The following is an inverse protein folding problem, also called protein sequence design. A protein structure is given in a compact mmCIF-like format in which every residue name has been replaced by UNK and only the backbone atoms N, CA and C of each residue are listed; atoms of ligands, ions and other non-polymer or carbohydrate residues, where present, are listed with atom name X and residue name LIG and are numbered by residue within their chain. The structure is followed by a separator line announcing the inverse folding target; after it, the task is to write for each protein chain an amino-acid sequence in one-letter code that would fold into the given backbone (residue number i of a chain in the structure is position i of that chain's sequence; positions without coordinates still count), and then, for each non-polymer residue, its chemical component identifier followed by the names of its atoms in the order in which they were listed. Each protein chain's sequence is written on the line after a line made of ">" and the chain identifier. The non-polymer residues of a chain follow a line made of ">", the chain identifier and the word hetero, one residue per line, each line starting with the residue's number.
data_IF_482871657312
#
_entry.id   IF_482871657312
#
_cell.length_a   1.000
_cell.length_b   1.000
_cell.length_c   1.000
_cell.angle_alpha   90.00
_cell.angle_beta   90.00
_cell.angle_gamma   90.00
#
_symmetry.space_group_name_H-M   'P 1'
#
loop_
_entity.id
_entity.type
_entity.pdbx_description
1 polymer ?
#
# COMPACT_ATOMS: atom_id res chain seq x y z
N UNK A 1 11.91 -28.58 7.62
CA UNK A 1 11.29 -28.46 8.83
C UNK A 1 11.09 -27.45 8.84
N UNK A 2 11.04 -26.04 8.22
CA UNK A 2 10.13 -24.69 7.64
C UNK A 2 9.04 -24.57 6.92
N UNK A 3 9.45 -25.69 6.35
CA UNK A 3 8.22 -26.02 5.01
C UNK A 3 7.06 -26.96 5.38
N UNK A 4 7.12 -27.19 6.57
CA UNK A 4 5.77 -27.50 7.05
C UNK A 4 5.09 -27.08 8.15
N UNK A 5 6.47 -25.87 8.41
CA UNK A 5 5.47 -25.03 9.78
C UNK A 5 4.63 -23.77 9.01
N UNK A 6 5.50 -23.85 7.32
CA UNK A 6 4.75 -22.39 6.56
C UNK A 6 3.44 -23.26 5.86
N UNK A 7 3.25 -24.80 5.68
CA UNK A 7 2.32 -25.43 5.27
C UNK A 7 1.07 -25.31 6.43
N UNK A 8 1.29 -25.52 7.60
CA UNK A 8 0.56 -25.55 8.79
C UNK A 8 -0.49 -24.74 8.69
N UNK A 9 -1.35 -25.12 8.99
CA UNK A 9 -3.25 -24.73 8.80
C UNK A 9 -4.21 -24.70 9.78
N UNK A 10 -4.09 -24.26 10.93
CA UNK A 10 -5.15 -24.25 11.76
C UNK A 10 -6.87 -24.22 11.66
N UNK A 11 -7.63 -24.05 12.93
CA UNK A 11 -9.18 -24.11 12.07
C UNK A 11 -9.33 -22.82 11.28
N UNK A 12 -10.49 -23.19 10.69
CA UNK A 12 -10.56 -21.71 9.70
C UNK A 12 -9.25 -21.15 8.65
N UNK A 13 -8.66 -22.12 8.82
CA UNK A 13 -7.34 -21.64 7.64
C UNK A 13 -5.96 -20.88 7.90
N UNK A 14 -6.35 -20.73 9.08
CA UNK A 14 -5.60 -19.60 9.80
C UNK A 14 -4.01 -19.82 9.56
N UNK A 15 -2.86 -19.28 9.47
CA UNK A 15 -1.82 -19.55 9.07
C UNK A 15 -1.07 -19.56 10.55
N UNK A 16 -0.05 -20.57 10.42
CA UNK A 16 0.97 -20.15 11.63
C UNK A 16 1.19 -18.97 12.98
N UNK A 17 1.64 -17.93 11.65
CA UNK A 17 2.13 -16.61 11.75
C UNK A 17 0.43 -15.69 12.87
N UNK A 18 -0.31 -15.95 12.17
CA UNK A 18 -1.14 -15.23 13.11
C UNK A 18 -1.67 -15.77 13.91
N UNK A 19 -1.97 -16.89 13.94
CA UNK A 19 -1.87 -17.75 15.51
C UNK A 19 -1.05 -17.76 17.08
N UNK A 20 0.34 -17.17 16.12
CA UNK A 20 1.40 -16.93 17.27
C UNK A 20 1.36 -15.17 17.36
N UNK A 21 0.46 -14.38 16.57
CA UNK A 21 0.22 -12.84 16.60
C UNK A 21 -0.87 -12.92 17.76
N UNK A 22 -1.72 -13.79 17.80
CA UNK A 22 -2.93 -13.55 18.47
C UNK A 22 -2.60 -14.36 20.00
N UNK A 23 -1.91 -15.44 19.82
CA UNK A 23 -1.55 -15.77 21.11
C UNK A 23 -0.77 -14.51 21.62
N UNK A 24 0.33 -13.89 21.56
CA UNK A 24 1.29 -12.77 22.10
C UNK A 24 0.28 -11.95 22.05
N UNK A 25 -1.52 -11.51 21.88
CA UNK A 25 -1.78 -10.38 22.02
C UNK A 25 -2.59 -10.83 23.33
N UNK A 26 -2.54 -12.11 23.07
CA UNK A 26 -3.53 -12.62 24.15
C UNK A 26 -2.97 -12.80 25.45
N UNK A 27 -1.93 -12.85 25.71
CA UNK A 27 -0.29 -12.81 26.50
C UNK A 27 -0.52 -11.13 27.13
N UNK A 28 -0.15 -10.42 26.11
CA UNK A 28 -0.04 -8.83 26.46
C UNK A 28 -0.78 -8.49 27.25
N UNK A 29 -2.32 -9.04 26.78
CA UNK A 29 -3.74 -8.64 27.74
C UNK A 29 -3.71 -8.97 28.99
N UNK A 30 -3.00 -9.91 29.16
CA UNK A 30 -3.25 -10.80 30.62
C UNK A 30 -2.06 -10.22 31.36
N UNK A 31 -0.76 -9.60 30.90
CA UNK A 31 0.19 -9.03 31.68
C UNK A 31 -0.54 -7.53 32.13
N UNK A 32 -1.00 -7.17 31.35
CA UNK A 32 -1.66 -5.89 31.13
C UNK A 32 -0.59 -4.68 30.74
N UNK A 33 0.00 -5.24 29.45
CA UNK A 33 0.75 -4.09 28.79
C UNK A 33 -0.39 -2.89 28.24
N UNK A 34 0.65 -1.78 28.47
CA UNK A 34 -0.53 -0.72 27.86
C UNK A 34 -0.42 -0.74 26.19
N UNK A 35 -1.51 -0.61 25.26
CA UNK A 35 -1.40 -0.47 24.37
C UNK A 35 -2.79 0.24 23.50
N UNK A 36 -2.65 1.20 22.32
CA UNK A 36 -3.76 1.53 22.20
C UNK A 36 -4.65 0.96 21.21
N UNK A 37 -5.81 1.50 21.03
CA UNK A 37 -7.08 0.28 20.20
C UNK A 37 -6.41 -0.06 18.84
N UNK A 38 -5.27 -0.27 18.35
CA UNK A 38 -4.71 -0.36 17.02
C UNK A 38 -3.28 -0.64 17.21
N UNK A 39 -3.50 -1.52 18.37
CA UNK A 39 -2.40 -2.21 19.11
C UNK A 39 -1.02 -1.62 18.93
N UNK A 40 -0.72 -0.18 18.46
CA UNK A 40 0.55 0.39 18.58
C UNK A 40 0.68 0.71 20.02
N UNK A 41 2.65 0.85 20.35
CA UNK A 41 2.76 1.29 21.86
C UNK A 41 2.46 2.22 21.88
N UNK A 42 1.80 2.49 23.19
CA UNK A 42 1.12 3.85 23.94
C UNK A 42 2.25 4.58 24.92
N UNK A 43 3.13 3.65 25.47
CA UNK A 43 4.17 4.33 26.35
C UNK A 43 5.58 4.09 25.45
N UNK A 44 6.20 5.30 25.51
CA UNK A 44 7.76 5.16 24.90
C UNK A 44 8.83 4.93 25.65
N UNK A 45 8.68 5.12 27.06
CA UNK A 45 9.72 4.58 28.00
C UNK A 45 9.23 2.41 28.35
N UNK A 46 8.15 2.44 28.35
CA UNK A 46 7.49 1.28 28.56
C UNK A 46 6.74 0.42 27.66
N UNK A 47 7.16 -0.09 26.82
CA UNK A 47 7.07 -0.67 25.26
C UNK A 47 6.08 -2.09 25.87
N UNK A 48 6.72 -3.26 26.61
CA UNK A 48 6.39 -4.18 26.70
C UNK A 48 6.02 -4.14 28.38
N UNK A 49 6.43 -3.69 29.09
CA UNK A 49 6.16 -3.92 30.97
C UNK A 49 4.40 -3.81 31.29
N UNK A 50 4.73 -5.28 31.57
CA UNK A 50 3.50 -5.91 32.98
C UNK A 50 3.24 -4.90 33.56
N UNK A 51 2.16 -4.68 34.40
CA UNK A 51 1.61 -4.62 35.42
C UNK A 51 2.51 -4.83 36.73
N UNK A 52 2.57 -6.40 36.67
CA UNK A 52 3.36 -6.81 37.74
C UNK A 52 4.84 -6.17 37.86
N UNK A 53 5.65 -6.39 36.86
CA UNK A 53 6.81 -5.98 36.65
C UNK A 53 6.93 -4.45 37.18
N UNK A 54 5.88 -3.47 36.72
CA UNK A 54 5.71 -1.71 36.78
C UNK A 54 6.09 -2.05 38.24
N UNK A 55 4.90 -3.03 38.94
CA UNK A 55 5.16 -3.04 40.73
C UNK A 55 5.68 -3.01 41.38
N UNK A 56 6.47 -4.54 40.69
CA UNK A 56 8.17 -4.69 41.62
C UNK A 56 9.49 -3.84 41.12
N UNK A 57 9.12 -3.24 40.13
CA UNK A 57 10.49 -2.06 39.78
C UNK A 57 9.88 -0.83 40.90
N UNK A 58 8.50 -0.63 41.32
CA UNK A 58 7.78 0.39 42.02
C UNK A 58 8.44 0.39 43.17
N UNK A 59 8.04 -0.92 43.94
CA UNK A 59 8.30 -0.90 45.62
C UNK A 59 9.79 -1.50 46.57
N UNK A 60 10.22 -2.54 45.57
CA UNK A 60 11.35 -2.92 46.44
C UNK A 60 12.87 -3.32 46.01
N UNK A 61 13.71 -2.39 46.05
CA UNK A 61 15.09 -3.07 45.91
C UNK A 61 15.68 -4.16 45.67
N UNK A 62 16.12 -5.08 44.80
CA UNK A 62 16.01 -6.96 44.82
C UNK A 62 17.78 -7.13 45.68
N UNK A 63 17.51 -8.48 45.95
CA UNK A 63 18.90 -8.97 46.49
C UNK A 63 19.20 -9.02 45.30
N UNK A 64 20.91 -8.91 45.53
CA UNK A 64 21.85 -9.19 44.22
C UNK A 64 22.15 -11.40 43.56
N UNK A 65 21.19 -11.44 44.17
CA UNK A 65 20.78 -13.11 43.97
C UNK A 65 20.15 -13.17 42.78
N UNK A 66 19.05 -12.56 42.84
CA UNK A 66 17.71 -12.34 42.57
C UNK A 66 17.83 -11.48 41.36
N UNK A 67 17.21 -12.61 40.37
CA UNK A 67 16.91 -11.55 38.66
C UNK A 67 16.26 -10.97 38.67
N UNK A 68 16.73 -10.03 37.67
CA UNK A 68 15.70 -8.56 37.56
C UNK A 68 14.31 -9.08 37.34
N UNK A 69 13.24 -8.18 37.24
CA UNK A 69 11.92 -8.43 36.92
C UNK A 69 11.60 -8.85 35.57
N UNK A 70 12.28 -7.75 34.48
CA UNK A 70 12.27 -8.28 33.19
C UNK A 70 12.89 -9.41 32.71
N UNK A 71 13.72 -10.28 33.77
CA UNK A 71 14.57 -11.40 33.32
C UNK A 71 13.78 -12.35 33.57
N UNK A 72 13.00 -12.51 35.05
CA UNK A 72 12.27 -12.95 35.52
C UNK A 72 11.03 -13.70 34.29
N UNK A 73 10.76 -12.39 33.99
CA UNK A 73 9.41 -12.32 33.03
C UNK A 73 9.81 -13.05 31.60
N UNK A 74 10.90 -13.27 31.30
CA UNK A 74 11.54 -13.67 30.02
C UNK A 74 11.19 -15.43 29.85
N UNK A 75 11.64 -15.57 31.34
CA UNK A 75 11.92 -16.98 31.40
C UNK A 75 10.60 -17.66 31.23
N UNK A 76 9.64 -17.41 32.50
CA UNK A 76 7.99 -17.63 32.50
C UNK A 76 7.50 -17.39 31.75
N UNK A 77 7.28 -16.62 30.47
CA UNK A 77 6.34 -15.78 29.29
C UNK A 77 6.54 -16.73 27.74
N UNK A 78 5.38 -16.91 27.47
CA UNK A 78 5.52 -17.69 26.03
C UNK A 78 6.10 -16.52 25.18
N UNK A 79 6.50 -15.36 25.37
CA UNK A 79 6.92 -14.29 24.50
C UNK A 79 8.03 -14.35 23.84
N UNK A 80 9.05 -15.02 25.04
CA UNK A 80 9.91 -15.57 24.59
C UNK A 80 10.19 -16.58 23.52
N UNK A 81 9.47 -17.51 23.58
CA UNK A 81 9.15 -18.81 22.46
C UNK A 81 8.52 -18.04 21.04
N UNK A 82 7.45 -17.27 21.16
CA UNK A 82 6.84 -16.66 20.30
C UNK A 82 8.33 -16.00 19.33
N UNK A 83 8.83 -15.08 20.00
CA UNK A 83 9.82 -14.25 19.48
C UNK A 83 11.10 -15.33 18.62
N UNK A 84 11.48 -16.25 19.34
CA UNK A 84 12.65 -17.44 19.07
C UNK A 84 12.21 -17.93 17.80
N UNK A 85 10.84 -18.39 17.57
CA UNK A 85 9.89 -19.20 16.38
C UNK A 85 9.49 -17.45 15.49
N UNK A 86 9.25 -16.69 15.42
CA UNK A 86 9.80 -15.81 14.19
C UNK A 86 10.98 -15.06 14.14
N UNK A 87 11.88 -15.81 14.61
CA UNK A 87 13.62 -15.61 14.46
C UNK A 87 13.90 -16.34 13.64
N UNK A 88 13.06 -17.53 13.50
CA UNK A 88 13.37 -19.02 12.23
C UNK A 88 12.66 -18.82 11.26
N UNK A 89 11.19 -18.03 11.17
CA UNK A 89 10.43 -17.83 9.99
C UNK A 89 10.32 -16.83 9.27
N UNK A 90 11.53 -15.59 9.90
CA UNK A 90 11.43 -14.02 9.15
C UNK A 90 10.05 -13.36 9.96
N UNK A 91 10.32 -12.05 9.45
CA UNK A 91 9.34 -11.10 10.31
C UNK A 91 8.72 -10.49 8.86
N UNK A 92 9.03 -10.91 7.82
CA UNK A 92 8.94 -10.37 6.62
C UNK A 92 7.81 -11.28 5.65
N UNK A 93 6.76 -10.95 4.69
CA UNK A 93 5.64 -11.74 3.96
C UNK A 93 5.08 -12.61 4.88
N UNK A 94 5.06 -12.92 5.52
CA UNK A 94 4.02 -13.78 6.20
C UNK A 94 2.85 -13.97 5.71
N UNK A 95 2.55 -14.98 5.25
CA UNK A 95 1.10 -15.16 4.51
C UNK A 95 -0.08 -14.90 5.21
N UNK A 96 -0.94 -14.61 5.04
CA UNK A 96 -2.06 -14.45 5.76
C UNK A 96 -2.42 -13.58 6.98
N UNK A 97 -1.86 -12.64 7.11
CA UNK A 97 -1.57 -11.20 7.73
C UNK A 97 -1.99 -10.24 7.79
N UNK A 98 -2.81 -9.24 8.40
CA UNK A 98 -3.48 -8.32 7.87
C UNK A 98 -2.32 -7.10 8.92
N UNK A 99 -2.32 -5.53 8.04
CA UNK A 99 -2.10 -5.06 8.46
C UNK A 99 -1.58 -4.75 10.31
N UNK A 100 -3.02 -4.80 10.48
CA UNK A 100 -3.01 -5.08 12.55
C UNK A 100 -1.71 -6.02 12.64
N UNK A 101 -2.00 -7.10 11.97
CA UNK A 101 -0.67 -8.18 12.43
C UNK A 101 0.52 -7.33 12.59
N UNK A 102 0.75 -7.25 11.30
CA UNK A 102 2.08 -6.43 11.04
C UNK A 102 2.49 -5.43 12.36
N UNK A 103 1.64 -4.54 12.94
CA UNK A 103 1.82 -3.92 13.52
C UNK A 103 1.92 -4.36 14.53
N UNK A 104 1.75 -5.85 14.70
CA UNK A 104 2.45 -6.05 16.38
C UNK A 104 3.28 -7.33 16.33
N UNK A 105 3.36 -7.55 14.99
CA UNK A 105 5.10 -8.13 14.00
C UNK A 105 5.97 -7.11 14.74
N UNK A 106 5.82 -6.11 14.80
CA UNK A 106 7.08 -4.95 14.69
C UNK A 106 6.89 -4.90 15.86
N UNK A 107 6.22 -4.94 16.87
CA UNK A 107 6.81 -5.36 18.34
C UNK A 107 7.33 -6.66 18.81
N UNK A 108 6.63 -7.53 17.87
CA UNK A 108 8.07 -9.43 18.25
C UNK A 108 9.00 -8.89 17.53
N UNK A 109 9.62 -8.37 16.67
CA UNK A 109 10.92 -8.11 16.03
C UNK A 109 11.78 -7.52 16.87
N UNK A 110 11.55 -6.57 17.71
CA UNK A 110 12.14 -5.88 18.66
C UNK A 110 12.10 -5.96 19.82
N UNK A 111 11.53 -7.45 20.40
CA UNK A 111 10.71 -7.76 21.69
C UNK A 111 12.28 -7.93 22.29
N UNK A 112 13.18 -8.27 22.14
CA UNK A 112 14.68 -8.49 22.50
C UNK A 112 15.52 -7.36 22.93
N UNK A 113 15.69 -6.08 22.14
CA UNK A 113 15.74 -5.02 22.25
C UNK A 113 14.58 -4.22 23.46
N UNK A 114 13.66 -3.97 22.99
CA UNK A 114 12.71 -3.80 24.73
C UNK A 114 13.12 -4.53 25.64
N UNK A 115 13.36 -6.28 26.12
CA UNK A 115 13.69 -7.01 26.98
C UNK A 115 14.98 -6.50 27.29
N UNK A 116 15.86 -6.14 26.91
CA UNK A 116 17.06 -4.98 27.11
C UNK A 116 16.52 -3.92 28.07
N UNK A 117 15.96 -3.21 27.61
CA UNK A 117 15.66 -1.89 28.08
C UNK A 117 14.84 -1.62 29.11
N UNK A 118 14.19 -2.56 29.62
CA UNK A 118 13.29 -2.66 30.57
C UNK A 118 14.64 -3.23 31.50
N UNK A 119 15.72 -4.25 31.57
CA UNK A 119 16.54 -4.34 32.55
C UNK A 119 17.23 -3.15 32.34
N UNK A 120 17.50 -1.92 32.27
CA UNK A 120 18.52 -1.21 32.02
C UNK A 120 17.85 0.24 32.74
N UNK A 121 16.43 0.05 32.65
CA UNK A 121 15.62 0.65 33.36
C UNK A 121 15.59 0.12 34.89
N UNK A 122 15.38 -1.03 35.12
CA UNK A 122 15.20 -1.50 36.48
C UNK A 122 16.57 -1.00 37.18
N UNK A 123 17.79 -1.41 36.60
CA UNK A 123 18.98 -1.09 37.19
C UNK A 123 18.90 0.53 37.53
N UNK A 124 18.61 1.39 36.61
CA UNK A 124 18.73 3.04 36.70
C UNK A 124 17.94 3.22 38.50
N UNK A 125 16.37 2.80 38.18
CA UNK A 125 15.81 3.24 39.10
C UNK A 125 16.00 2.34 40.27
N UNK A 126 17.27 1.15 40.84
CA UNK A 126 17.14 0.54 41.75
C UNK A 126 18.75 1.43 42.43
N UNK A 127 19.68 1.69 41.44
CA UNK A 127 20.79 2.75 41.96
C UNK A 127 19.80 3.91 42.61
N UNK A 128 19.13 4.63 41.79
CA UNK A 128 18.59 5.81 42.74
C UNK A 128 18.02 5.05 44.17
N UNK A 129 16.89 4.37 44.29
CA UNK A 129 16.72 4.07 45.28
C UNK A 129 17.74 3.60 46.61
N UNK A 130 18.54 3.41 46.26
CA UNK A 130 19.79 2.33 47.02
C UNK A 130 20.32 4.22 47.48
N UNK A 131 20.07 5.24 46.49
CA UNK A 131 21.01 6.37 47.03
C UNK A 131 22.51 5.74 46.47
N UNK A 132 22.91 5.20 45.16
CA UNK A 132 24.15 5.13 44.56
C UNK A 132 23.96 6.07 43.87
N UNK A 133 25.02 6.65 43.87
CA UNK A 133 25.63 7.52 42.74
C UNK A 133 26.77 7.35 41.63
N UNK A 134 26.00 6.58 40.61
CA UNK A 134 26.79 6.28 39.54
C UNK A 134 28.43 7.30 39.10
N UNK A 135 29.44 6.81 39.01
CA UNK A 135 30.39 7.37 38.59
C UNK A 135 30.19 8.33 36.79
N UNK A 136 31.12 9.47 37.14
CA UNK A 136 30.67 10.44 35.70
C UNK A 136 30.28 9.47 34.58
N UNK A 137 31.31 8.70 34.21
CA UNK A 137 31.17 7.93 32.72
C UNK A 137 30.01 7.24 32.59
N UNK A 138 29.81 6.39 33.64
CA UNK A 138 28.55 5.47 33.74
C UNK A 138 27.59 6.38 34.35
N UNK A 139 27.22 7.35 34.39
CA UNK A 139 26.11 8.01 34.51
C UNK A 139 25.79 8.69 32.98
N UNK A 140 26.85 9.25 32.40
CA UNK A 140 26.74 9.58 31.00
C UNK A 140 26.40 8.34 29.95
N UNK A 141 27.01 7.00 30.44
CA UNK A 141 26.53 5.80 29.70
C UNK A 141 25.02 5.48 29.77
N UNK A 142 24.30 5.45 31.02
CA UNK A 142 22.85 5.40 31.37
C UNK A 142 22.35 6.46 30.65
N UNK A 143 22.35 7.78 30.83
CA UNK A 143 21.68 8.83 30.34
C UNK A 143 21.60 8.89 28.62
N UNK A 144 22.94 8.35 27.72
CA UNK A 144 23.15 7.80 26.71
C UNK A 144 22.12 6.72 26.11
N UNK A 145 22.35 5.54 26.70
CA UNK A 145 21.79 4.61 26.53
C UNK A 145 20.20 4.72 26.25
N UNK A 146 19.75 5.27 27.26
CA UNK A 146 18.11 5.58 27.73
C UNK A 146 17.40 6.45 26.56
N UNK A 147 18.74 7.46 26.00
CA UNK A 147 18.36 8.38 24.70
C UNK A 147 18.20 7.50 23.45
N UNK A 148 18.94 6.91 23.68
CA UNK A 148 19.08 5.53 22.35
C UNK A 148 17.64 4.70 22.34
N UNK A 149 17.37 4.81 23.47
CA UNK A 149 16.42 3.54 23.74
C UNK A 149 14.90 4.53 23.30
N UNK A 150 14.87 5.62 24.10
CA UNK A 150 13.55 6.33 23.59
C UNK A 150 13.80 6.54 21.97
N UNK A 151 14.75 7.33 21.19
CA UNK A 151 14.77 7.07 19.73
C UNK A 151 14.56 6.38 18.91
N UNK A 152 15.10 4.67 19.29
CA UNK A 152 14.26 3.77 18.81
C UNK A 152 12.87 3.28 18.86
N UNK A 153 12.08 3.16 20.19
CA UNK A 153 10.92 3.21 20.14
C UNK A 153 10.17 3.96 19.39
N UNK A 154 10.59 5.44 19.50
CA UNK A 154 10.11 6.77 18.55
C UNK A 154 9.85 6.16 17.26
N UNK A 155 11.16 5.68 16.91
CA UNK A 155 11.24 5.17 15.18
C UNK A 155 10.22 3.49 15.11
N UNK A 156 10.16 3.00 16.35
CA UNK A 156 9.25 1.98 15.63
C UNK A 156 8.06 2.28 15.98
N UNK A 157 7.45 3.23 16.74
CA UNK A 157 6.05 4.00 16.35
C UNK A 157 5.51 4.60 15.30
N UNK A 158 6.79 5.21 14.89
CA UNK A 158 6.70 6.04 13.48
C UNK A 158 6.48 4.90 12.32
N UNK A 159 7.03 3.51 12.08
CA UNK A 159 6.81 2.89 11.44
C UNK A 159 5.57 1.73 11.40
N UNK A 160 4.97 1.81 13.10
CA UNK A 160 3.66 1.11 13.14
C UNK A 160 2.07 2.39 12.59
N UNK A 161 3.11 3.82 13.07
CA UNK A 161 1.61 4.48 12.31
C UNK A 161 2.16 4.59 10.66
N UNK A 162 3.20 4.37 9.96
CA UNK A 162 3.63 4.51 8.69
C UNK A 162 2.35 3.17 7.84
N UNK A 163 2.49 2.34 8.43
CA UNK A 163 2.10 0.56 8.36
C UNK A 163 0.31 1.08 8.17
N UNK A 164 -0.50 1.39 9.09
CA UNK A 164 -1.50 2.04 9.18
C UNK A 164 -1.80 2.72 8.38
N UNK A 165 -0.95 4.10 8.25
CA UNK A 165 -1.78 5.80 7.05
C UNK A 165 -1.53 4.43 5.85
N UNK A 166 -0.22 3.64 5.24
CA UNK A 166 -0.32 3.18 4.24
C UNK A 166 -1.55 2.27 3.79
N UNK A 167 -1.78 1.75 4.74
CA UNK A 167 -3.02 0.57 4.68
C UNK A 167 -4.43 1.61 4.34
N UNK A 168 -4.53 2.86 5.04
CA UNK A 168 -5.51 3.60 4.74
C UNK A 168 -5.49 4.37 3.73
N UNK A 169 -4.21 4.61 2.98
CA UNK A 169 -4.34 5.33 1.65
C UNK A 169 -4.38 4.28 0.59
N UNK A 170 -4.08 3.00 0.83
CA UNK A 170 -4.34 1.88 -0.64
C UNK A 170 -5.69 1.70 -0.37
N UNK A 171 -6.71 1.83 0.64
CA UNK A 171 -8.09 1.54 0.56
C UNK A 171 -8.63 2.58 0.15
N UNK A 172 -8.59 3.84 0.35
CA UNK A 172 -8.96 4.97 -0.37
C UNK A 172 -8.78 5.31 -2.41
N UNK A 173 -7.74 4.70 -1.98
CA UNK A 173 -7.10 4.82 -3.81
C UNK A 173 -7.98 3.67 -4.23
N UNK A 174 -8.10 2.31 -3.86
CA UNK A 174 -8.93 1.30 -4.50
C UNK A 174 -10.36 1.54 -4.37
N UNK A 175 -10.84 2.47 -3.62
CA UNK A 175 -12.47 2.53 -3.89
C UNK A 175 -12.77 3.84 -4.33
N UNK A 176 -11.26 4.69 -5.00
CA UNK A 176 -11.59 6.24 -5.88
C UNK A 176 -11.53 5.24 -7.33
N UNK A 177 -10.47 3.97 -7.64
CA UNK A 177 -10.60 3.22 -8.58
C UNK A 177 -11.65 2.44 -9.18
N UNK A 178 -12.40 1.74 -7.99
CA UNK A 178 -13.87 1.32 -8.07
C UNK A 178 -14.60 2.40 -9.00
N UNK A 179 -15.23 3.63 -8.11
CA UNK A 179 -15.90 4.96 -8.53
C UNK A 179 -15.42 5.37 -10.25
N UNK A 180 -14.59 5.15 -10.46
CA UNK A 180 -13.57 5.75 -12.01
C UNK A 180 -14.11 4.43 -12.79
N UNK A 181 -14.21 3.13 -12.46
CA UNK A 181 -14.76 2.31 -13.57
C UNK A 181 -16.07 2.42 -13.44
N UNK A 182 -16.76 2.58 -12.59
CA UNK A 182 -18.25 2.72 -12.42
C UNK A 182 -18.78 3.75 -13.44
N UNK A 183 -18.18 4.96 -13.13
CA UNK A 183 -18.84 6.30 -13.99
C UNK A 183 -17.86 5.92 -15.23
N UNK A 184 -16.79 5.68 -15.87
CA UNK A 184 -16.73 5.12 -17.06
C UNK A 184 -17.60 4.19 -17.84
N UNK A 185 -17.98 3.03 -17.33
CA UNK A 185 -18.83 1.99 -17.84
C UNK A 185 -20.18 2.90 -17.92
N UNK A 186 -20.85 3.99 -16.93
CA UNK A 186 -22.15 4.69 -17.02
C UNK A 186 -21.83 5.63 -18.54
N UNK A 187 -20.27 6.23 -18.77
CA UNK A 187 -19.80 6.82 -19.94
C UNK A 187 -20.13 6.19 -21.45
N UNK A 188 -19.41 4.57 -21.29
CA UNK A 188 -19.33 4.38 -22.29
C UNK A 188 -20.94 3.64 -22.38
N UNK A 189 -21.56 3.44 -21.74
CA UNK A 189 -23.41 2.77 -22.07
C UNK A 189 -24.12 3.59 -22.68
N UNK A 190 -24.05 4.89 -22.30
CA UNK A 190 -24.53 5.99 -22.91
C UNK A 190 -23.83 6.61 -24.32
N UNK A 191 -22.51 6.34 -24.98
CA UNK A 191 -22.05 6.92 -26.01
C UNK A 191 -22.73 5.95 -26.69
N UNK A 192 -22.59 4.10 -26.29
CA UNK A 192 -23.27 3.01 -26.90
C UNK A 192 -24.71 3.34 -27.56
N UNK A 193 -25.39 3.95 -26.54
CA UNK A 193 -26.82 4.55 -26.75
C UNK A 193 -26.48 5.42 -27.56
N UNK A 194 -25.90 6.67 -27.70
CA UNK A 194 -26.17 8.02 -28.39
C UNK A 194 -25.60 7.39 -29.77
N UNK A 195 -24.71 6.52 -30.34
CA UNK A 195 -23.87 5.77 -31.38
C UNK A 195 -24.74 4.79 -32.17
N UNK A 196 -25.95 4.43 -31.45
CA UNK A 196 -27.14 3.28 -32.08
C UNK A 196 -28.61 4.51 -32.06
N UNK A 197 -28.44 5.64 -31.34
CA UNK A 197 -29.80 6.32 -31.82
C UNK A 197 -29.31 7.24 -33.37
N UNK A 198 -28.35 7.43 -33.28
CA UNK A 198 -27.24 8.31 -34.51
C UNK A 198 -27.36 7.35 -35.59
N UNK A 199 -27.00 6.18 -35.34
CA UNK A 199 -27.39 5.16 -36.51
C UNK A 199 -28.76 4.76 -36.71
N UNK A 200 -29.81 5.48 -35.96
CA UNK A 200 -31.61 4.58 -36.33
C UNK A 200 -31.37 5.85 -36.83
N UNK A 201 -31.11 6.99 -36.80
CA UNK A 201 -31.70 8.38 -37.84
C UNK A 201 -31.08 8.32 -38.67
N UNK A 202 -29.92 8.06 -39.09
CA UNK A 202 -29.22 8.04 -40.61
C UNK A 202 -30.38 6.73 -41.11
N UNK A 203 -29.87 5.83 -40.76
CA UNK A 203 -30.74 4.52 -41.87
C UNK A 203 -32.49 4.70 -41.33
N UNK A 204 -33.39 4.74 -40.56
CA UNK A 204 -34.71 4.41 -40.40
C UNK A 204 -35.61 5.08 -40.54
N UNK A 205 -35.21 6.19 -39.79
CA UNK A 205 -36.00 7.62 -39.38
C UNK A 205 -36.60 8.13 -40.52
N UNK A 206 -37.64 8.13 -41.06
CA UNK A 206 -38.17 8.46 -41.57
C UNK A 206 -37.92 10.21 -41.70
N UNK A 207 -38.70 10.32 -40.45
CA UNK A 207 -38.57 12.17 -40.60
C UNK A 207 -37.11 12.68 -40.65
N UNK A 208 -36.07 12.32 -40.16
CA UNK A 208 -35.22 13.07 -40.01
C UNK A 208 -34.20 12.81 -41.42
N UNK A 209 -34.70 11.71 -42.27
CA UNK A 209 -34.18 11.37 -43.66
C UNK A 209 -35.06 12.40 -44.63
N UNK A 210 -35.96 12.44 -44.11
CA UNK A 210 -36.52 13.33 -44.77
C UNK A 210 -36.54 15.08 -44.69
N UNK A 211 -36.18 15.55 -43.95
CA UNK A 211 -35.88 16.59 -43.48
C UNK A 211 -34.29 16.81 -44.01
N UNK A 212 -33.13 15.67 -43.58
CA UNK A 212 -31.96 15.94 -44.51
C UNK A 212 -31.78 16.04 -45.80
N UNK A 213 -33.12 15.22 -46.56
CA UNK A 213 -32.66 15.65 -47.84
C UNK A 213 -33.39 16.55 -48.63
N UNK A 214 -34.25 17.23 -47.96
CA UNK A 214 -34.68 18.81 -48.40
C UNK A 214 -33.57 19.55 -47.81
N UNK A 215 -32.76 19.37 -46.52
CA UNK A 215 -31.65 20.22 -46.82
C UNK A 215 -30.45 19.94 -47.49
N UNK A 216 -30.37 19.04 -48.16
CA UNK A 216 -29.47 18.68 -48.92
C UNK A 216 -30.00 19.25 -50.52
N UNK A 217 -30.84 19.29 -50.90
CA UNK A 217 -31.91 19.90 -51.55
C UNK A 217 -31.42 21.48 -51.72
N UNK A 218 -31.98 22.12 -50.35
CA UNK A 218 -31.29 23.43 -50.39
C UNK A 218 -30.24 23.89 -50.44
N UNK A 219 -29.35 22.93 -50.45
CA UNK A 219 -27.46 23.15 -50.28
C UNK A 219 -26.92 23.06 -51.48
N UNK A 220 -27.75 22.26 -51.91
CA UNK A 220 -27.64 22.12 -54.03
C UNK A 220 -28.14 23.22 -54.91
N UNK A 221 -29.24 23.47 -54.18
CA UNK A 221 -30.21 24.75 -55.18
C UNK A 221 -29.06 26.28 -54.74
N UNK A 222 -28.58 26.19 -53.74
CA UNK A 222 -27.84 27.36 -53.19
C UNK A 222 -26.04 27.02 -53.60
N UNK A 223 -26.16 26.59 -53.85
CA UNK A 223 -24.46 25.88 -54.61
C UNK A 223 -24.53 25.94 -56.14
N UNK A 224 -25.94 26.05 -56.76
CA UNK A 224 -25.98 26.19 -58.20
C UNK A 224 -26.06 27.30 -58.48
N UNK A 225 -25.92 28.75 -57.93
CA UNK A 225 -25.79 30.17 -58.12
C UNK A 225 -24.62 30.16 -59.03
N UNK A 226 -24.45 30.45 -60.03
CA UNK A 226 -22.90 30.68 -60.78
C UNK A 226 -22.11 29.51 -61.29
N UNK A 227 -22.76 29.33 -63.16
CA UNK A 227 -22.36 29.22 -63.71
C UNK A 227 -23.45 29.36 -65.33
N UNK A 228 -23.57 29.79 -65.73
CA UNK A 228 -23.11 30.33 -67.64
C UNK A 228 -23.90 31.22 -68.04
N UNK A 229 -24.02 32.33 -68.37
CA UNK A 229 -23.01 33.05 -69.23
C UNK A 229 -23.47 34.31 -69.65
N UNK A 230 -22.47 35.32 -69.67
CA UNK A 230 -21.97 36.28 -70.43
C UNK A 230 -23.26 36.86 -71.82
N UNK A 231 -23.40 37.78 -72.05
CA UNK A 231 -21.91 39.32 -72.48
C UNK A 231 -21.87 40.31 -71.64
N UNK A 232 -20.96 40.01 -71.21
CA UNK A 232 -20.11 41.47 -71.80
C UNK A 232 -18.71 41.65 -71.05
N UNK A 233 -17.41 42.03 -71.74
CA UNK A 233 -15.85 41.48 -72.01
C UNK A 233 -15.19 41.41 -70.83
N UNK A 234 -13.64 40.39 -70.87
CA UNK A 234 -12.78 40.44 -70.15
C UNK A 234 -12.88 40.93 -68.71
N UNK A 235 -12.69 39.29 -68.07
CA UNK A 235 -11.30 39.23 -67.40
C UNK A 235 -11.27 37.87 -67.27
N UNK A 236 -9.97 37.19 -67.52
CA UNK A 236 -9.82 35.92 -67.70
C UNK A 236 -9.82 35.28 -65.88
N UNK A 237 -10.61 34.99 -65.25
CA UNK A 237 -10.06 34.02 -63.94
C UNK A 237 -9.82 33.05 -64.18
N UNK A 238 -8.44 32.93 -64.25
CA UNK A 238 -7.63 31.59 -64.50
C UNK A 238 -7.69 31.32 -62.58
N UNK A 239 -8.75 30.08 -62.24
CA UNK A 239 -8.24 29.38 -60.91
C UNK A 239 -6.49 28.55 -60.73
N UNK A 240 -5.84 29.12 -60.74
CA UNK A 240 -4.32 28.78 -59.95
C UNK A 240 -4.68 28.36 -58.81
N UNK A 241 -5.35 27.61 -58.19
CA UNK A 241 -4.85 27.31 -57.23
C UNK A 241 -3.88 26.93 -57.06
N UNK A 242 -2.69 27.93 -56.70
CA UNK A 242 -1.16 27.47 -56.37
C UNK A 242 -0.85 27.29 -55.13
N UNK A 243 -1.74 27.63 -54.18
CA UNK A 243 -1.28 26.96 -52.88
C UNK A 243 -2.00 26.27 -51.93
N UNK A 244 -2.21 25.35 -52.33
CA UNK A 244 -2.30 23.76 -51.40
C UNK A 244 -1.69 23.70 -51.03
N UNK A 245 -1.35 24.21 -49.83
CA UNK A 245 -0.14 23.90 -48.36
C UNK A 245 -1.05 22.46 -48.11
N UNK A 246 -0.72 21.66 -48.36
CA UNK A 246 -1.26 20.02 -47.74
C UNK A 246 0.10 19.89 -46.75
N UNK A 247 -0.60 19.99 -45.57
CA UNK A 247 -0.24 19.86 -43.93
C UNK A 247 -0.58 18.65 -43.72
N UNK A 248 -0.39 17.38 -44.81
CA UNK A 248 -0.27 16.21 -44.16
C UNK A 248 0.30 15.72 -42.50
N UNK A 249 -0.71 15.87 -41.79
CA UNK A 249 -0.31 15.16 -40.32
C UNK A 249 -1.38 14.31 -40.72
N UNK A 250 -0.33 13.45 -40.67
CA UNK A 250 -0.70 11.50 -40.54
C UNK A 250 -0.67 11.52 -38.76
N UNK A 251 -1.80 11.75 -38.75
CA UNK A 251 -2.38 10.96 -37.31
C UNK A 251 -3.06 9.67 -37.78
N UNK A 252 -2.18 8.49 -37.32
CA UNK A 252 -2.65 7.70 -37.87
C UNK A 252 -3.98 6.83 -36.91
N UNK A 253 -5.21 7.20 -36.56
CA UNK A 253 -5.91 6.06 -35.89
C UNK A 253 -6.88 5.21 -36.94
N UNK A 254 -5.87 4.28 -37.06
CA UNK A 254 -6.17 2.75 -37.28
C UNK A 254 -7.23 2.30 -36.41
N UNK A 255 -8.94 2.70 -37.29
CA UNK A 255 -9.83 1.67 -37.02
C UNK A 255 -9.95 0.19 -37.39
N UNK A 256 -9.73 -0.25 -36.12
CA UNK A 256 -10.32 -1.92 -36.42
C UNK A 256 -9.47 -3.03 -36.89
N UNK A 257 -9.10 -3.53 -36.41
CA UNK A 257 -8.79 -5.14 -36.85
C UNK A 257 -9.51 -6.11 -35.45
N UNK A 258 -10.63 -6.69 -35.72
CA UNK A 258 -10.65 -8.06 -34.69
C UNK A 258 -9.33 -8.84 -34.36
N UNK A 259 -9.30 -8.82 -32.41
CA UNK A 259 -8.50 -10.36 -32.73
C UNK A 259 -9.37 -11.27 -31.49
N UNK A 260 -9.76 -12.21 -32.14
CA UNK A 260 -10.50 -13.32 -31.06
C UNK A 260 -9.61 -13.44 -30.01
N UNK A 261 -10.09 -14.12 -29.19
CA UNK A 261 -9.65 -15.23 -28.15
C UNK A 261 -8.71 -16.25 -28.82
N UNK A 262 -7.30 -16.45 -28.62
CA UNK A 262 -6.93 -17.58 -28.92
C UNK A 262 -6.64 -17.90 -26.88
N UNK A 263 -7.26 -19.05 -26.33
CA UNK A 263 -6.85 -19.48 -25.58
C UNK A 263 -5.66 -20.58 -25.95
N UNK A 264 -4.64 -19.84 -24.99
CA UNK A 264 -3.42 -20.96 -24.91
C UNK A 264 -2.59 -21.12 -23.28
N UNK A 265 -2.90 -21.55 -22.45
CA UNK A 265 -1.77 -22.62 -21.81
C UNK A 265 -0.68 -22.72 -22.45
N UNK A 266 0.27 -23.37 -21.37
CA UNK A 266 1.66 -23.80 -21.29
C UNK A 266 2.88 -23.03 -22.78
N UNK A 267 4.17 -23.52 -22.07
CA UNK A 267 5.21 -23.60 -22.28
C UNK A 267 6.08 -22.12 -21.78
N UNK A 268 6.65 -21.53 -20.99
CA UNK A 268 8.08 -22.10 -20.33
C UNK A 268 9.13 -22.06 -21.10
N UNK A 269 10.32 -21.46 -20.52
CA UNK A 269 11.89 -21.85 -20.57
C UNK A 269 12.35 -21.20 -21.96
N UNK A 270 13.55 -19.98 -22.15
CA UNK A 270 14.75 -20.33 -21.49
C UNK A 270 15.80 -19.43 -21.82
N UNK A 271 16.24 -18.58 -21.18
CA UNK A 271 17.73 -18.50 -22.12
C UNK A 271 17.94 -17.32 -22.32
N UNK A 272 18.61 -16.02 -21.75
CA UNK A 272 19.85 -15.58 -21.15
C UNK A 272 20.24 -14.30 -21.94
N UNK A 273 21.03 -13.66 -20.76
CA UNK A 273 22.70 -13.07 -20.88
C UNK A 273 22.59 -11.70 -21.72
N UNK A 274 23.59 -10.84 -21.28
CA UNK A 274 24.36 -9.38 -21.54
C UNK A 274 23.87 -8.65 -21.69
N UNK A 275 23.61 -7.54 -21.36
CA UNK A 275 25.36 -7.04 -20.36
C UNK A 275 25.83 -5.57 -20.03
N UNK A 276 26.12 -5.41 -18.70
CA UNK A 276 26.66 -4.59 -18.27
C UNK A 276 27.64 -3.78 -19.59
N UNK A 277 27.79 -2.36 -18.95
CA UNK A 277 28.82 -1.79 -19.26
C UNK A 277 28.51 -0.49 -17.95
N UNK A 278 29.71 -0.59 -17.28
CA UNK A 278 30.58 0.58 -16.55
C UNK A 278 30.87 1.88 -17.04
N UNK A 279 30.53 2.74 -15.79
CA UNK A 279 31.15 4.12 -15.74
C UNK A 279 32.15 4.10 -14.36
N UNK A 280 32.86 4.50 -14.60
CA UNK A 280 34.13 4.38 -13.74
C UNK A 280 33.96 5.05 -12.35
#
# INVERSE_FOLDING_TARGET
>A
ALSHVYSWRGKSNITVGKLLIDLWRKDEMSLGVARTPQWLIKDLHKPLMGKVQMGCVSSIPLPADVASPAIVEVSENIRAKIYTIFSKLGFNDIAGLSTMDYVTLAVIENYFEFKMFEVWQEVSVELERENVRPVSPDLDCLTEMKRMFEERTASIISSQRELLQNQTQQDLTEEQACYSKIIENHKQREKAFNDFYDYVNRTSDYSVLKASKEKQLTDIESSRLYTTTEDEEDEVLTTLQSNITTTVNVLWTFGGYYERYIDRKEFAVTVKTFGKQNYQ
#
